data_IF_037036830336
#
_entry.id   IF_037036830336
#
_cell.length_a   1.000
_cell.length_b   1.000
_cell.length_c   1.000
_cell.angle_alpha   90.00
_cell.angle_beta   90.00
_cell.angle_gamma   90.00
#
_symmetry.space_group_name_H-M   'P 1'
#
loop_
_entity.id
_entity.type
_entity.pdbx_description
1 polymer ?
#
# COMPACT_ATOMS: atom_id res chain seq x y z
N UNK A 1 12.36 22.34 18.09
CA UNK A 1 12.84 22.57 16.38
C UNK A 1 12.87 21.11 15.93
N UNK A 2 11.50 20.64 15.03
CA UNK A 2 11.15 19.23 14.85
C UNK A 2 11.79 19.50 13.66
N UNK A 3 12.26 18.25 13.04
CA UNK A 3 13.11 17.36 11.74
C UNK A 3 11.90 17.84 11.08
N UNK A 4 11.90 18.72 9.56
CA UNK A 4 11.01 18.49 8.94
C UNK A 4 11.24 17.52 7.91
N UNK A 5 10.84 15.79 8.14
CA UNK A 5 11.22 14.57 7.62
C UNK A 5 10.28 15.12 6.33
N UNK A 6 10.54 14.45 5.44
CA UNK A 6 9.78 14.14 4.18
C UNK A 6 8.24 14.00 4.50
N UNK A 7 7.54 15.11 4.32
CA UNK A 7 5.99 14.76 4.35
C UNK A 7 5.66 13.99 3.75
N UNK A 8 5.71 11.95 3.44
CA UNK A 8 5.29 11.28 3.26
C UNK A 8 3.81 10.92 4.16
N UNK A 9 3.14 11.33 2.90
CA UNK A 9 1.55 11.86 2.70
C UNK A 9 1.09 10.16 3.03
N UNK A 10 1.07 9.84 4.33
CA UNK A 10 -0.42 8.54 4.53
C UNK A 10 -1.19 8.43 3.74
N UNK A 11 -1.02 7.16 3.13
CA UNK A 11 -2.28 6.91 2.52
C UNK A 11 -3.01 5.86 3.24
N UNK A 12 -4.08 6.31 4.85
CA UNK A 12 -4.57 5.08 5.54
C UNK A 12 -5.48 4.45 4.45
N UNK A 13 -5.54 3.56 4.19
CA UNK A 13 -6.96 2.78 3.38
C UNK A 13 -7.38 2.40 4.86
N UNK A 14 -8.75 2.99 4.29
CA UNK A 14 -9.79 2.45 5.43
C UNK A 14 -10.29 1.73 4.51
N UNK A 15 -10.77 0.50 5.21
CA UNK A 15 -11.32 -0.61 4.49
C UNK A 15 -12.91 0.01 4.19
N UNK A 16 -13.26 -0.59 3.39
CA UNK A 16 -14.14 -0.23 1.96
C UNK A 16 -15.87 -0.56 3.12
N UNK A 17 -16.02 0.62 3.79
CA UNK A 17 -17.47 0.59 4.63
C UNK A 17 -18.50 1.35 3.99
N UNK A 18 -19.72 0.43 2.67
CA UNK A 18 -20.52 0.22 2.63
C UNK A 18 -21.31 1.07 4.04
N UNK A 19 -22.43 1.70 3.96
CA UNK A 19 -23.42 2.56 4.47
C UNK A 19 -24.35 1.73 4.75
N UNK A 20 -25.27 1.37 5.50
CA UNK A 20 -26.54 0.73 5.78
C UNK A 20 -27.01 1.19 7.06
N UNK A 21 -28.44 1.26 7.21
CA UNK A 21 -28.78 2.11 8.44
C UNK A 21 -28.99 1.47 9.34
N UNK A 22 -29.12 2.71 11.22
CA UNK A 22 -28.83 1.90 11.99
C UNK A 22 -30.41 1.45 12.39
N UNK A 23 -30.01 0.49 13.66
CA UNK A 23 -30.72 -0.03 14.51
C UNK A 23 -30.38 -1.34 15.09
N UNK A 24 -30.69 -0.76 16.69
CA UNK A 24 -30.73 -1.77 17.85
C UNK A 24 -29.67 -1.93 19.17
N UNK A 25 -29.56 -1.61 19.82
CA UNK A 25 -28.72 -2.00 20.97
C UNK A 25 -29.11 -3.59 21.54
N UNK A 26 -28.01 -4.25 21.73
CA UNK A 26 -27.63 -4.90 22.50
C UNK A 26 -27.28 -5.73 23.79
N UNK A 27 -27.81 -6.29 24.39
CA UNK A 27 -27.73 -6.43 25.84
C UNK A 27 -25.94 -6.96 26.25
N UNK A 28 -25.04 -6.63 26.99
CA UNK A 28 -23.83 -7.28 27.23
C UNK A 28 -24.52 -8.71 27.82
N UNK A 29 -24.61 -9.70 27.65
CA UNK A 29 -24.45 -10.90 28.66
C UNK A 29 -24.66 -12.19 28.00
N UNK A 30 -23.29 -12.81 28.67
CA UNK A 30 -22.92 -14.15 27.68
C UNK A 30 -22.22 -14.54 27.07
N UNK A 31 -20.81 -15.08 27.20
CA UNK A 31 -19.91 -15.67 26.44
C UNK A 31 -20.33 -17.17 26.26
N UNK A 32 -20.71 -16.95 24.15
CA UNK A 32 -21.26 -17.82 23.90
C UNK A 32 -20.24 -18.69 23.75
N UNK A 33 -20.15 -20.32 23.51
CA UNK A 33 -18.98 -21.19 23.32
C UNK A 33 -18.19 -20.81 22.21
N UNK A 34 -17.30 -20.81 21.90
CA UNK A 34 -16.28 -20.77 20.97
C UNK A 34 -17.09 -21.89 19.60
N UNK A 35 -17.62 -21.00 18.98
CA UNK A 35 -17.76 -21.52 17.55
C UNK A 35 -17.04 -22.01 16.93
N UNK A 36 -17.00 -22.79 16.13
CA UNK A 36 -16.13 -23.52 14.72
C UNK A 36 -15.52 -22.38 14.40
N UNK A 37 -13.77 -22.50 14.92
CA UNK A 37 -12.80 -21.48 13.79
C UNK A 37 -13.06 -20.99 12.54
N UNK A 38 -13.48 -19.89 12.13
CA UNK A 38 -14.16 -19.03 10.90
C UNK A 38 -12.42 -19.23 10.46
N UNK A 39 -12.36 -20.07 9.14
CA UNK A 39 -11.21 -19.99 8.33
C UNK A 39 -10.85 -18.79 7.10
N UNK A 40 -10.44 -18.20 6.96
CA UNK A 40 -10.09 -17.55 5.78
C UNK A 40 -10.16 -17.82 4.24
N UNK A 41 -11.02 -17.88 3.64
CA UNK A 41 -11.09 -18.28 2.26
C UNK A 41 -9.26 -18.02 1.48
N UNK A 42 -8.76 -17.28 1.84
CA UNK A 42 -7.31 -17.43 1.23
C UNK A 42 -6.86 -18.72 1.76
N UNK A 43 -7.18 -19.47 2.34
CA UNK A 43 -6.28 -21.04 3.47
C UNK A 43 -6.60 -21.27 2.40
N UNK A 44 -7.47 -22.08 1.57
CA UNK A 44 -7.76 -23.27 0.93
C UNK A 44 -7.46 -22.39 -0.55
N UNK A 45 -7.88 -21.31 -0.70
CA UNK A 45 -7.00 -20.70 -2.10
C UNK A 45 -5.94 -20.97 -2.66
N UNK A 46 -4.85 -20.38 -1.16
CA UNK A 46 -3.39 -20.86 -0.97
C UNK A 46 -3.04 -21.98 -0.77
N UNK A 47 -3.70 -22.85 -0.96
CA UNK A 47 -3.10 -24.53 -0.01
C UNK A 47 -2.50 -24.16 0.98
N UNK A 48 -2.65 -23.41 2.16
CA UNK A 48 -2.28 -23.35 3.51
C UNK A 48 -2.75 -24.73 4.40
N UNK A 49 -3.79 -24.81 3.99
CA UNK A 49 -4.30 -25.97 5.14
C UNK A 49 -3.81 -27.30 5.16
N UNK A 50 -2.98 -27.36 3.32
CA UNK A 50 -2.44 -28.93 3.14
C UNK A 50 -1.01 -28.67 4.19
N UNK A 51 -0.32 -27.38 4.30
CA UNK A 51 0.91 -27.72 4.86
C UNK A 51 0.60 -27.73 6.80
N UNK A 52 -0.26 -27.19 7.03
CA UNK A 52 -0.85 -27.38 8.39
C UNK A 52 -1.56 -28.93 8.83
N UNK A 53 -1.80 -29.59 7.77
CA UNK A 53 -1.75 -30.82 7.75
C UNK A 53 -0.91 -32.03 7.63
N UNK A 54 0.43 -31.13 7.26
CA UNK A 54 1.53 -32.01 7.60
C UNK A 54 2.25 -31.73 8.55
N UNK A 55 1.30 -30.71 9.57
CA UNK A 55 2.49 -30.19 10.93
C UNK A 55 3.03 -29.17 10.54
N UNK A 56 3.24 -27.79 9.50
CA UNK A 56 3.65 -26.81 9.78
C UNK A 56 2.78 -25.69 10.19
N UNK A 57 3.06 -25.42 10.67
CA UNK A 57 1.75 -24.19 11.14
C UNK A 57 2.55 -23.05 11.84
N UNK A 58 3.94 -22.35 11.55
CA UNK A 58 4.56 -21.62 11.73
C UNK A 58 5.33 -21.51 13.24
N UNK A 59 5.53 -22.14 13.94
CA UNK A 59 5.98 -22.69 15.23
C UNK A 59 7.70 -22.24 14.74
N UNK A 60 7.96 -21.42 15.68
CA UNK A 60 9.09 -20.84 15.86
C UNK A 60 9.53 -19.44 14.77
N UNK A 61 8.69 -19.16 14.15
CA UNK A 61 8.35 -18.11 13.38
C UNK A 61 7.81 -16.94 14.14
N UNK A 62 8.53 -15.45 14.14
CA UNK A 62 8.01 -14.60 14.51
C UNK A 62 7.54 -13.27 13.51
N UNK A 63 6.36 -13.22 13.46
CA UNK A 63 5.55 -12.14 12.21
C UNK A 63 5.46 -10.66 13.01
N UNK A 64 5.84 -10.06 12.43
CA UNK A 64 5.77 -8.32 13.18
C UNK A 64 4.56 -7.89 12.06
N UNK A 65 3.64 -7.40 12.49
CA UNK A 65 2.81 -6.50 11.21
C UNK A 65 2.44 -5.14 12.06
N UNK A 66 2.78 -3.92 10.81
CA UNK A 66 2.62 -2.61 10.91
C UNK A 66 1.43 -2.52 9.85
N UNK A 67 0.39 -1.55 10.52
CA UNK A 67 -0.67 -1.20 9.89
C UNK A 67 -1.53 -0.16 10.84
N UNK A 68 -2.33 0.01 10.80
CA UNK A 68 -2.96 1.36 11.31
C UNK A 68 -4.06 0.66 12.73
N UNK A 69 -3.11 1.30 13.81
CA UNK A 69 -4.04 0.69 15.18
C UNK A 69 -4.69 -1.07 15.50
N UNK A 70 -4.86 -1.25 17.01
CA UNK A 70 -5.40 -2.34 17.51
C UNK A 70 -6.21 -1.94 18.51
N UNK A 71 -7.20 -1.21 18.12
CA UNK A 71 -7.92 -0.25 19.23
C UNK A 71 -9.15 -1.85 19.86
N UNK A 72 -8.97 -2.53 19.38
CA UNK A 72 -10.18 -3.78 20.12
C UNK A 72 -9.35 -5.43 19.98
N UNK A 73 -8.48 -4.99 20.41
CA UNK A 73 -7.20 -6.18 20.49
C UNK A 73 -7.50 -7.13 21.47
N UNK A 74 -7.80 -6.23 22.82
CA UNK A 74 -8.10 -6.55 24.56
C UNK A 74 -9.58 -7.76 23.87
N UNK A 75 -10.50 -7.39 23.60
CA UNK A 75 -11.36 -7.86 23.23
C UNK A 75 -11.22 -9.15 22.46
N UNK A 76 -10.46 -9.09 20.83
CA UNK A 76 -10.48 -10.52 20.36
C UNK A 76 -9.58 -10.89 20.62
N UNK A 77 -8.52 -11.23 21.80
CA UNK A 77 -7.54 -11.58 22.54
C UNK A 77 -8.91 -12.00 23.69
N UNK A 78 -10.15 -11.48 24.22
CA UNK A 78 -10.85 -12.22 25.05
C UNK A 78 -11.98 -13.17 24.77
N UNK A 79 -12.06 -12.93 23.60
CA UNK A 79 -13.12 -13.88 22.53
C UNK A 79 -12.13 -15.04 22.16
N UNK A 80 -10.73 -15.76 22.58
CA UNK A 80 -10.25 -16.33 21.97
C UNK A 80 -9.42 -16.42 20.26
N UNK A 81 -9.83 -15.12 19.50
CA UNK A 81 -9.57 -15.23 17.85
C UNK A 81 -8.16 -14.51 18.43
N UNK A 82 -7.56 -13.73 19.05
CA UNK A 82 -6.34 -13.47 18.94
C UNK A 82 -5.53 -14.09 20.31
N UNK A 83 -4.29 -14.88 20.29
CA UNK A 83 -3.55 -14.93 21.18
C UNK A 83 -2.89 -14.11 22.34
N UNK A 84 -2.56 -14.37 23.57
CA UNK A 84 -2.88 -13.35 24.79
C UNK A 84 -1.34 -12.34 24.64
N UNK A 85 -0.10 -13.28 24.11
CA UNK A 85 1.32 -12.48 24.06
C UNK A 85 1.60 -12.14 22.35
N UNK A 86 0.69 -10.95 22.38
CA UNK A 86 1.63 -9.95 20.93
C UNK A 86 1.81 -9.48 21.78
N UNK A 87 3.18 -9.03 21.07
CA UNK A 87 4.21 -8.03 20.93
C UNK A 87 3.61 -6.36 20.75
N UNK A 88 3.08 -5.73 21.54
CA UNK A 88 2.73 -4.46 20.54
C UNK A 88 3.95 -3.20 20.92
N UNK A 89 4.53 -2.57 20.20
CA UNK A 89 5.75 -1.95 20.13
C UNK A 89 5.12 -0.59 20.53
N UNK A 90 3.93 -0.21 19.56
CA UNK A 90 3.17 1.22 19.40
C UNK A 90 1.94 0.61 18.94
N UNK A 91 0.84 1.64 19.93
CA UNK A 91 -0.22 1.37 19.53
C UNK A 91 -0.83 3.03 19.70
N UNK A 92 -1.23 4.10 18.92
CA UNK A 92 -1.14 5.74 19.50
C UNK A 92 -2.79 4.64 19.35
N UNK A 93 -3.32 5.57 20.50
CA UNK A 93 -4.78 5.66 21.00
C UNK A 93 -5.58 6.51 20.31
N UNK A 94 -5.82 4.98 18.81
CA UNK A 94 -6.71 5.56 17.89
C UNK A 94 -8.17 5.28 17.98
N UNK A 95 -8.98 5.62 16.89
CA UNK A 95 -10.23 4.77 16.63
C UNK A 95 -10.09 3.34 15.78
N UNK A 96 -9.13 3.25 15.41
CA UNK A 96 -8.28 1.83 13.81
C UNK A 96 -8.31 0.73 14.67
N UNK A 97 -8.52 0.03 13.61
CA UNK A 97 -8.29 -1.41 14.23
C UNK A 97 -7.82 -2.56 12.88
N UNK A 98 -7.60 -1.93 11.97
CA UNK A 98 -7.29 -2.95 10.70
C UNK A 98 -5.88 -3.79 11.23
N UNK A 99 -4.96 -3.26 11.79
CA UNK A 99 -3.84 -4.16 12.02
C UNK A 99 -4.15 -5.08 13.27
N UNK A 100 -5.14 -4.99 13.92
CA UNK A 100 -6.30 -6.68 14.54
C UNK A 100 -7.02 -7.49 13.28
N UNK A 101 -7.17 -7.16 12.17
CA UNK A 101 -7.76 -8.02 11.44
C UNK A 101 -6.71 -8.57 10.82
N UNK A 102 -5.50 -7.50 10.35
CA UNK A 102 -3.99 -8.60 9.67
C UNK A 102 -3.33 -9.10 10.92
N UNK A 103 -3.95 -9.39 11.97
CA UNK A 103 -3.40 -10.23 12.88
C UNK A 103 -3.98 -11.37 13.13
N UNK A 104 -5.21 -11.34 12.96
CA UNK A 104 -6.42 -12.93 12.54
C UNK A 104 -5.96 -13.29 11.69
N UNK A 105 -5.81 -12.61 10.49
CA UNK A 105 -5.59 -13.58 8.90
C UNK A 105 -4.00 -14.21 9.41
N UNK A 106 -3.26 -13.80 9.89
CA UNK A 106 -2.04 -14.34 10.10
C UNK A 106 -1.95 -15.17 11.55
N UNK A 107 -2.97 -15.03 12.15
CA UNK A 107 -2.54 -16.28 12.96
C UNK A 107 -4.10 -17.48 12.58
N UNK A 108 -4.79 -16.87 11.48
CA UNK A 108 -5.88 -18.08 11.00
C UNK A 108 -4.59 -18.66 10.26
N UNK A 109 -3.93 -18.21 9.59
CA UNK A 109 -2.97 -19.32 8.77
C UNK A 109 -1.61 -20.00 9.26
N UNK A 110 -1.12 -18.75 10.29
CA UNK A 110 0.06 -19.63 10.79
C UNK A 110 -0.31 -20.08 11.85
N UNK A 111 -1.04 -20.33 12.74
CA UNK A 111 -1.42 -20.52 14.32
C UNK A 111 -0.73 -20.11 15.31
N UNK A 112 0.58 -20.98 15.35
CA UNK A 112 1.86 -21.35 15.84
C UNK A 112 2.90 -20.32 16.33
N UNK A 113 2.64 -19.28 14.73
CA UNK A 113 2.99 -18.09 14.89
C UNK A 113 3.31 -17.20 16.11
N UNK A 114 4.37 -16.66 16.52
CA UNK A 114 4.78 -15.47 17.71
C UNK A 114 3.89 -14.21 16.72
N UNK A 115 3.31 -13.41 17.42
CA UNK A 115 2.68 -11.95 16.60
C UNK A 115 3.14 -10.66 17.22
N UNK A 116 3.64 -9.82 16.72
CA UNK A 116 4.08 -8.36 16.90
C UNK A 116 3.38 -7.55 16.09
N UNK A 117 3.06 -6.29 17.07
CA UNK A 117 2.06 -4.99 15.97
C UNK A 117 2.91 -3.93 16.54
N UNK A 118 3.19 -2.98 15.41
CA UNK A 118 3.45 -1.27 15.53
C UNK A 118 2.35 -0.82 14.91
N UNK A 119 1.86 0.29 15.11
CA UNK A 119 1.12 1.55 14.80
C UNK A 119 1.79 2.05 13.12
N UNK A 120 1.61 1.87 12.28
CA UNK A 120 2.96 2.61 11.33
C UNK A 120 2.02 3.89 10.81
N UNK A 121 1.09 4.77 11.02
CA UNK A 121 0.65 5.81 10.52
C UNK A 121 1.04 6.97 11.51
N UNK A 122 0.93 7.22 12.33
CA UNK A 122 1.26 8.31 12.93
C UNK A 122 2.80 8.43 13.36
N UNK A 123 3.88 7.49 13.26
CA UNK A 123 5.43 7.60 13.50
C UNK A 123 5.74 7.02 12.78
N UNK A 124 7.14 6.93 12.92
CA UNK A 124 8.04 6.76 12.44
C UNK A 124 7.94 5.29 11.44
N UNK A 125 7.61 5.30 10.10
CA UNK A 125 7.30 3.53 9.44
C UNK A 125 8.32 2.35 9.81
N UNK A 126 9.93 3.60 9.50
CA UNK A 126 10.74 2.97 9.18
C UNK A 126 11.62 2.59 10.92
N UNK A 127 11.14 3.51 12.01
CA UNK A 127 10.87 2.58 13.43
C UNK A 127 10.57 1.75 14.19
N UNK A 128 9.50 1.26 13.17
CA UNK A 128 8.50 0.24 13.74
C UNK A 128 9.08 -1.10 12.71
N UNK A 129 9.63 -0.71 11.72
CA UNK A 129 10.52 -1.87 10.71
C UNK A 129 11.47 -2.02 11.67
N UNK A 130 12.24 -1.38 12.47
CA UNK A 130 13.70 -1.02 13.35
C UNK A 130 13.15 -2.07 14.35
N UNK A 131 11.85 -1.42 15.11
CA UNK A 131 11.99 -1.95 16.28
C UNK A 131 11.40 -3.52 16.42
N UNK A 132 10.16 -3.92 15.28
CA UNK A 132 9.75 -4.99 15.05
C UNK A 132 11.36 -6.44 14.38
N UNK A 133 12.27 -5.80 13.71
CA UNK A 133 13.10 -6.51 13.53
C UNK A 133 14.82 -6.47 14.59
N UNK A 134 14.64 -5.89 15.20
CA UNK A 134 15.39 -5.88 17.11
C UNK A 134 15.14 -6.12 18.11
N UNK A 135 14.24 -5.62 18.70
CA UNK A 135 13.10 -6.19 19.56
C UNK A 135 12.52 -7.61 19.46
N UNK A 136 11.72 -7.23 18.71
CA UNK A 136 10.70 -8.25 18.59
C UNK A 136 11.47 -9.63 17.75
N UNK A 137 12.23 -9.22 17.02
CA UNK A 137 13.00 -10.13 16.61
C UNK A 137 12.27 -11.05 15.15
N UNK A 138 11.59 -9.94 14.33
CA UNK A 138 10.40 -10.48 13.46
C UNK A 138 11.17 -11.50 12.23
N UNK A 139 11.44 -12.50 12.23
CA UNK A 139 11.47 -13.41 10.99
C UNK A 139 10.57 -12.88 9.70
N UNK A 140 9.31 -12.73 9.64
CA UNK A 140 8.69 -11.74 9.16
C UNK A 140 8.13 -10.29 9.38
N UNK A 141 8.16 -9.48 8.54
CA UNK A 141 7.72 -8.17 8.53
C UNK A 141 6.70 -8.16 7.63
N UNK A 142 5.48 -7.82 7.58
CA UNK A 142 4.03 -7.57 6.84
C UNK A 142 3.27 -6.28 7.13
N UNK A 143 3.50 -5.01 6.07
CA UNK A 143 3.02 -3.97 6.25
C UNK A 143 1.73 -3.98 5.04
N UNK A 144 0.49 -3.06 5.30
CA UNK A 144 -0.49 -2.69 4.36
C UNK A 144 -0.31 -0.56 4.30
N UNK A 145 0.54 -0.15 4.74
CA UNK A 145 1.06 1.14 4.34
C UNK A 145 1.19 1.67 3.45
N UNK A 146 0.59 2.12 2.32
CA UNK A 146 0.95 2.97 0.92
C UNK A 146 1.77 4.15 1.54
N UNK A 147 3.04 4.27 0.78
CA UNK A 147 3.57 5.61 0.63
C UNK A 147 3.59 6.02 -1.22
N UNK A 148 2.58 6.86 -1.31
CA UNK A 148 2.83 7.14 -2.77
C UNK A 148 3.88 8.33 -2.91
N UNK A 149 4.84 7.68 -4.00
CA UNK A 149 6.11 8.11 -4.70
C UNK A 149 6.86 7.22 -5.04
N UNK A 150 7.52 7.28 -6.24
CA UNK A 150 8.35 6.67 -6.74
C UNK A 150 9.46 7.43 -7.54
N UNK A 151 10.19 6.99 -7.97
CA UNK A 151 11.86 7.46 -8.65
C UNK A 151 13.00 7.69 -7.76
N UNK A 152 12.69 7.64 -6.47
CA UNK A 152 13.83 7.70 -5.32
C UNK A 152 13.64 6.36 -4.37
N UNK A 153 14.52 5.77 -3.60
CA UNK A 153 14.58 4.83 -2.74
C UNK A 153 14.20 5.76 -1.38
N UNK A 154 13.89 4.91 -0.44
CA UNK A 154 14.08 5.94 0.97
C UNK A 154 14.96 5.06 2.03
N UNK A 155 14.77 5.65 3.05
CA UNK A 155 15.48 5.35 4.73
C UNK A 155 15.24 3.70 4.64
N UNK A 156 13.85 3.32 4.35
CA UNK A 156 13.20 2.29 4.94
C UNK A 156 13.98 0.75 3.95
N UNK A 157 14.24 0.63 2.48
CA UNK A 157 14.96 0.08 1.78
C UNK A 157 16.64 -0.50 3.06
N UNK A 158 17.17 0.51 3.57
CA UNK A 158 18.21 0.46 3.95
C UNK A 158 18.35 -0.62 5.51
N UNK A 159 17.06 0.10 6.09
CA UNK A 159 16.78 -0.69 7.20
C UNK A 159 16.22 -2.00 6.60
N UNK A 160 15.27 -2.05 6.18
CA UNK A 160 15.22 -3.81 5.63
C UNK A 160 16.96 -4.35 5.33
N UNK A 161 17.26 -4.07 4.62
CA UNK A 161 18.78 -4.58 3.71
C UNK A 161 19.88 -4.85 4.93
N UNK A 162 19.74 -4.04 6.24
CA UNK A 162 20.54 -4.35 7.48
C UNK A 162 20.00 -5.11 8.08
N UNK A 163 18.19 -5.66 8.21
CA UNK A 163 18.15 -6.13 8.58
C UNK A 163 17.99 -8.05 8.56
N UNK A 164 17.73 -7.56 7.05
CA UNK A 164 18.84 -9.35 6.07
C UNK A 164 19.36 -9.18 6.13
N UNK A 165 20.53 -8.93 6.46
CA UNK A 165 21.64 -9.55 6.73
C UNK A 165 22.18 -9.75 8.08
N UNK A 166 21.34 -9.31 9.12
CA UNK A 166 21.49 -9.89 10.47
C UNK A 166 20.93 -11.26 10.61
N UNK A 167 19.50 -11.30 10.06
CA UNK A 167 18.51 -12.05 10.39
C UNK A 167 18.23 -13.00 8.40
N UNK A 168 18.82 -13.96 8.25
CA UNK A 168 18.62 -14.74 6.48
C UNK A 168 17.60 -15.18 6.77
N UNK A 169 16.77 -15.35 7.56
CA UNK A 169 15.09 -15.31 7.34
C UNK A 169 14.17 -14.74 6.91
N UNK A 170 14.36 -13.56 7.61
CA UNK A 170 13.70 -12.22 7.28
C UNK A 170 13.15 -11.74 6.10
N UNK A 171 11.99 -12.06 5.86
CA UNK A 171 10.51 -11.63 4.77
C UNK A 171 9.96 -10.63 4.92
N UNK A 172 10.27 -9.46 4.26
CA UNK A 172 9.54 -7.93 4.17
C UNK A 172 8.39 -8.16 2.90
N UNK A 173 7.35 -8.07 3.26
CA UNK A 173 5.71 -8.52 2.69
C UNK A 173 5.29 -7.12 2.57
N UNK A 174 4.54 -6.25 1.57
CA UNK A 174 4.06 -5.23 1.14
C UNK A 174 2.96 -4.98 0.49
N UNK A 175 2.17 -4.37 0.50
CA UNK A 175 1.28 -4.25 -0.41
C UNK A 175 1.23 -3.40 -1.41
N UNK A 176 0.34 -4.36 -2.58
CA UNK A 176 0.56 -3.12 -3.89
C UNK A 176 -0.17 -2.04 -3.74
N UNK A 177 -1.39 -1.87 -3.16
CA UNK A 177 -1.96 -0.81 -3.24
C UNK A 177 -3.26 -0.86 -3.89
N UNK A 178 -4.01 0.28 -3.61
CA UNK A 178 -5.35 0.37 -4.10
C UNK A 178 -6.27 1.44 -5.09
N UNK A 179 -5.05 2.12 -5.67
CA UNK A 179 -5.34 2.98 -6.66
C UNK A 179 -5.73 3.02 -7.68
N UNK A 180 -5.61 1.38 -8.39
CA UNK A 180 -5.78 1.29 -9.54
C UNK A 180 -6.86 1.84 -10.20
N UNK A 181 -8.14 1.55 -10.21
CA UNK A 181 -9.11 2.11 -10.27
C UNK A 181 -9.52 3.26 -10.59
N UNK A 182 -9.00 4.16 -11.37
CA UNK A 182 -8.68 5.62 -11.70
C UNK A 182 -8.42 6.41 -11.06
N UNK A 183 -7.47 6.19 -10.02
CA UNK A 183 -6.93 6.85 -8.75
C UNK A 183 -5.28 7.34 -8.81
N UNK A 184 -5.03 6.86 -10.00
CA UNK A 184 -3.33 7.26 -10.74
C UNK A 184 -3.23 7.09 -11.97
N UNK A 185 -2.33 8.44 -11.84
CA UNK A 185 -1.87 9.07 -13.28
C UNK A 185 -0.55 9.24 -13.43
N UNK A 186 0.18 8.78 -14.49
CA UNK A 186 1.95 8.61 -14.54
C UNK A 186 2.05 9.08 -16.27
N UNK A 187 3.29 10.79 -16.28
CA UNK A 187 3.35 10.40 -17.71
C UNK A 187 4.37 11.43 -17.70
N UNK A 188 5.16 11.76 -18.70
CA UNK A 188 5.99 12.61 -19.21
C UNK A 188 5.56 14.29 -18.93
N UNK A 189 5.92 15.39 -18.44
CA UNK A 189 5.24 16.86 -18.60
C UNK A 189 5.44 17.17 -19.66
N UNK A 190 4.46 16.95 -20.47
CA UNK A 190 4.35 17.35 -21.88
C UNK A 190 3.53 19.26 -21.41
N UNK A 191 4.38 19.98 -22.64
CA UNK A 191 3.54 21.18 -22.08
C UNK A 191 2.88 21.64 -23.10
N UNK A 192 1.53 22.57 -21.92
CA UNK A 192 0.69 22.74 -23.02
C UNK A 192 0.67 24.49 -22.38
N UNK A 193 0.46 25.53 -23.21
CA UNK A 193 0.18 27.08 -23.03
C UNK A 193 -1.31 27.17 -22.62
N UNK A 194 -1.38 27.86 -21.64
CA UNK A 194 -2.90 28.15 -21.05
C UNK A 194 -3.20 29.50 -19.85
N UNK A 195 -4.34 29.10 -18.92
CA UNK A 195 -4.19 30.19 -18.22
C UNK A 195 -4.80 29.38 -17.07
N UNK A 196 -4.27 30.28 -15.79
CA UNK A 196 -5.27 29.79 -14.59
C UNK A 196 -5.30 31.43 -13.59
N UNK A 197 -6.96 30.95 -13.54
CA UNK A 197 -7.32 32.38 -13.02
C UNK A 197 -7.17 33.76 -13.88
N UNK A 198 -7.24 33.49 -15.00
CA UNK A 198 -7.03 34.89 -16.19
C UNK A 198 -5.44 34.74 -16.04
N UNK A 199 -4.28 34.28 -15.66
CA UNK A 199 -2.85 34.33 -15.36
C UNK A 199 -2.44 33.49 -16.48
N UNK A 200 -1.74 34.16 -17.76
CA UNK A 200 -1.27 33.02 -18.48
C UNK A 200 -0.11 32.12 -17.43
N UNK A 201 -0.09 30.72 -18.22
CA UNK A 201 0.85 29.70 -17.42
C UNK A 201 1.06 28.59 -18.33
N UNK A 202 2.70 28.21 -18.21
CA UNK A 202 2.57 26.71 -19.25
C UNK A 202 2.49 25.36 -18.08
N UNK A 203 1.47 24.54 -18.64
CA UNK A 203 0.61 23.38 -17.97
C UNK A 203 1.21 22.34 -18.38
N UNK A 204 1.11 21.65 -17.27
CA UNK A 204 1.15 19.94 -18.06
C UNK A 204 -0.49 19.45 -18.49
N UNK A 205 0.10 18.67 -19.84
CA UNK A 205 -1.41 18.57 -20.93
C UNK A 205 -0.99 16.38 -20.33
N UNK A 206 -2.07 16.56 -19.58
CA UNK A 206 -2.67 15.37 -19.48
C UNK A 206 -3.15 14.35 -20.41
N UNK A 207 -3.58 14.84 -21.18
CA UNK A 207 -3.87 14.52 -22.39
C UNK A 207 -2.89 13.74 -23.67
N UNK A 208 -2.36 14.18 -23.33
CA UNK A 208 -1.45 13.97 -24.96
C UNK A 208 -0.46 12.73 -24.28
N UNK A 209 -0.21 13.18 -22.68
CA UNK A 209 0.40 11.72 -22.14
C UNK A 209 -0.01 10.63 -22.14
N UNK A 210 -1.22 10.92 -22.23
CA UNK A 210 -2.00 9.42 -22.21
C UNK A 210 -2.56 8.93 -23.65
N UNK A 211 -1.78 9.46 -24.53
CA UNK A 211 -1.84 9.19 -25.71
C UNK A 211 -3.51 9.85 -26.37
N UNK A 212 -4.18 10.53 -26.02
CA UNK A 212 -5.23 11.42 -26.27
C UNK A 212 -5.10 12.72 -27.19
N UNK A 213 -6.11 13.48 -27.37
CA UNK A 213 -6.47 14.81 -27.24
C UNK A 213 -5.55 16.04 -26.37
N UNK A 214 -4.87 16.90 -26.77
CA UNK A 214 -4.56 17.95 -25.61
C UNK A 214 -5.77 18.04 -24.64
N UNK A 215 -5.16 18.32 -23.25
CA UNK A 215 -6.28 18.40 -22.28
C UNK A 215 -5.07 19.26 -21.20
N UNK A 216 -5.21 19.83 -20.70
CA UNK A 216 -4.70 20.69 -19.54
C UNK A 216 -5.12 20.46 -17.85
N UNK A 217 -6.24 19.61 -18.19
CA UNK A 217 -7.32 19.40 -16.69
C UNK A 217 -7.41 18.05 -16.52
N UNK A 218 -6.99 17.32 -15.51
CA UNK A 218 -7.61 15.95 -14.86
C UNK A 218 -8.62 16.23 -14.00
N UNK A 219 -9.94 15.68 -14.21
CA UNK A 219 -11.46 15.87 -13.97
C UNK A 219 -11.05 14.61 -12.40
N UNK A 220 -12.13 14.82 -11.70
CA UNK A 220 -12.58 14.17 -10.68
C UNK A 220 -13.95 14.63 -10.32
N UNK A 221 -14.39 13.78 -10.19
CA UNK A 221 -15.97 13.77 -9.77
C UNK A 221 -15.95 13.35 -7.60
N UNK A 222 -16.17 14.69 -7.28
CA UNK A 222 -16.11 14.37 -5.72
C UNK A 222 -17.52 14.87 -4.92
N UNK A 223 -18.33 13.34 -4.64
CA UNK A 223 -19.79 13.34 -3.86
C UNK A 223 -19.32 14.53 -2.45
N UNK A 224 -20.50 14.98 -2.23
CA UNK A 224 -21.70 15.81 -1.42
C UNK A 224 -20.55 15.36 0.27
N UNK A 225 -20.39 16.13 1.09
CA UNK A 225 -19.26 16.13 2.04
C UNK A 225 -18.11 15.09 2.42
N UNK A 226 -17.54 14.99 0.88
CA UNK A 226 -16.43 13.88 0.69
C UNK A 226 -14.73 14.75 0.70
N UNK A 227 -13.96 14.32 1.07
CA UNK A 227 -12.95 14.81 1.18
C UNK A 227 -11.83 14.62 -0.08
N UNK A 228 -11.11 14.90 -0.72
CA UNK A 228 -10.13 14.32 -2.42
C UNK A 228 -9.18 14.89 -1.31
N UNK A 229 -8.08 13.97 -1.23
CA UNK A 229 -6.36 14.63 -1.72
C UNK A 229 -5.98 13.86 -2.57
N UNK A 230 -5.42 14.67 -3.36
CA UNK A 230 -4.32 14.13 -4.04
C UNK A 230 -3.02 14.71 -4.13
N UNK A 231 -1.99 13.61 -4.45
CA UNK A 231 -0.59 13.48 -4.10
C UNK A 231 0.37 14.21 -5.38
N UNK A 232 0.95 14.88 -5.35
CA UNK A 232 1.81 14.97 -6.59
C UNK A 232 2.84 14.71 -6.49
N UNK A 233 3.75 13.64 -7.41
CA UNK A 233 5.32 13.15 -6.70
C UNK A 233 6.02 13.77 -8.34
N UNK A 234 6.89 14.22 -8.73
CA UNK A 234 7.72 13.75 -9.98
C UNK A 234 9.50 13.62 -9.43
N UNK A 235 10.26 13.55 -10.75
CA UNK A 235 11.34 12.99 -10.90
C UNK A 235 12.59 14.19 -10.11
N UNK A 236 12.66 14.38 -9.97
CA UNK A 236 13.70 15.56 -9.10
C UNK A 236 14.08 14.79 -8.23
N UNK A 237 15.27 15.27 -7.86
CA UNK A 237 15.73 14.75 -5.96
C UNK A 237 15.16 15.64 -5.47
N UNK A 238 14.49 15.14 -3.49
CA UNK A 238 14.39 16.02 -2.68
C UNK A 238 15.74 16.49 -2.15
N UNK A 239 15.22 17.90 -1.57
CA UNK A 239 16.03 19.24 -1.45
C UNK A 239 17.31 19.68 -2.73
N UNK A 240 17.25 18.81 -3.92
CA UNK A 240 17.78 19.17 -4.70
C UNK A 240 17.87 20.84 -5.57
N UNK A 241 19.49 21.39 -5.50
CA UNK A 241 19.26 22.38 -6.12
C UNK A 241 19.16 22.35 -7.41
N UNK A 242 18.67 23.12 -8.36
CA UNK A 242 17.72 23.70 -9.48
C UNK A 242 16.76 22.71 -9.84
N UNK A 243 16.19 22.72 -9.12
CA UNK A 243 14.51 21.37 -9.13
C UNK A 243 13.85 22.49 -9.93
N UNK A 244 12.50 21.82 -10.74
CA UNK A 244 11.71 22.32 -11.02
C UNK A 244 10.80 22.47 -10.21
N UNK A 245 10.27 24.17 -10.08
CA UNK A 245 9.45 24.57 -9.58
C UNK A 245 7.87 24.14 -9.87
N UNK A 246 6.82 23.26 -9.61
CA UNK A 246 5.53 23.08 -9.99
C UNK A 246 4.41 23.71 -9.27
N UNK A 247 3.63 24.27 -9.16
CA UNK A 247 2.19 24.29 -8.63
C UNK A 247 1.10 23.64 -9.03
N UNK A 248 0.34 23.28 -8.10
CA UNK A 248 -1.17 21.75 -8.44
C UNK A 248 -2.38 23.21 -7.90
N UNK A 249 -3.42 23.02 -8.88
CA UNK A 249 -4.55 23.38 -8.69
C UNK A 249 -5.62 22.84 -8.81
N UNK A 250 -6.61 22.82 -7.74
CA UNK A 250 -7.94 22.60 -8.09
C UNK A 250 -9.13 23.65 -8.86
N UNK A 251 -9.80 23.28 -9.37
CA UNK A 251 -10.68 24.43 -9.90
C UNK A 251 -11.86 23.99 -9.93
N UNK A 252 -12.86 24.41 -10.05
CA UNK A 252 -14.50 24.23 -10.35
C UNK A 252 -14.64 24.18 -11.97
N UNK A 253 -16.34 24.46 -12.27
CA UNK A 253 -16.29 24.24 -13.69
C UNK A 253 -16.46 25.70 -14.63
N UNK A 254 -16.49 26.67 -13.09
CA UNK A 254 -16.12 28.14 -13.91
C UNK A 254 -14.92 28.66 -13.82
N UNK A 255 -13.70 27.55 -13.47
CA UNK A 255 -12.34 27.75 -13.83
C UNK A 255 -11.83 28.62 -12.31
N UNK A 256 -13.31 28.70 -11.77
CA UNK A 256 -12.39 29.62 -9.74
C UNK A 256 -11.58 28.36 -9.42
N UNK A 257 -10.42 29.14 -8.91
CA UNK A 257 -9.34 28.29 -8.00
C UNK A 257 -10.30 27.59 -6.19
N UNK A 258 -10.22 26.45 -6.54
CA UNK A 258 -11.18 26.38 -4.60
C UNK A 258 -9.80 26.12 -4.17
N UNK A 259 -8.49 25.21 -4.61
CA UNK A 259 -7.36 25.24 -3.31
C UNK A 259 -6.33 24.78 -4.44
N UNK A 260 -5.20 25.08 -3.92
CA UNK A 260 -4.10 25.48 -4.71
C UNK A 260 -2.74 24.81 -3.88
N UNK A 261 -1.22 24.30 -4.33
CA UNK A 261 -0.01 24.39 -3.80
C UNK A 261 0.79 24.60 -4.34
N UNK A 262 2.15 24.72 -3.54
CA UNK A 262 3.30 24.98 -4.71
C UNK A 262 4.53 24.29 -3.80
N UNK A 263 5.51 23.60 -4.56
CA UNK A 263 6.97 23.71 -4.07
C UNK A 263 7.66 24.43 -5.44
N UNK A 264 9.04 24.41 -4.72
CA UNK A 264 10.41 24.96 -5.27
C UNK A 264 11.42 24.32 -4.87
N UNK A 265 11.40 22.90 -4.06
CA UNK A 265 12.94 22.17 -3.87
C UNK A 265 12.07 20.80 -3.33
N UNK A 266 11.24 20.39 -2.90
CA UNK A 266 10.55 19.17 -2.76
C UNK A 266 9.62 18.57 -3.87
N UNK A 267 10.21 17.97 -4.65
CA UNK A 267 9.38 16.97 -5.27
C UNK A 267 8.06 16.25 -4.90
N UNK A 268 7.21 17.10 -4.32
CA UNK A 268 6.27 16.37 -3.82
C UNK A 268 4.97 17.81 -3.43
N UNK A 269 3.65 17.25 -3.69
CA UNK A 269 2.63 18.71 -3.88
C UNK A 269 1.03 17.82 -2.93
N UNK A 270 0.58 18.24 -2.26
CA UNK A 270 -0.19 18.10 -1.76
C UNK A 270 -1.64 18.93 -1.48
N UNK A 271 -2.40 18.39 -2.43
CA UNK A 271 -4.14 18.97 -2.60
C UNK A 271 -5.27 18.46 -1.96
N UNK A 272 -5.17 19.15 -0.77
CA UNK A 272 -6.21 18.51 -0.31
C UNK A 272 -7.83 19.44 -0.47
N UNK A 273 -9.31 18.93 -0.77
CA UNK A 273 -10.58 19.79 -1.08
C UNK A 273 -11.71 18.80 -0.33
N UNK A 274 -12.59 19.68 0.61
CA UNK A 274 -13.80 18.97 0.54
C UNK A 274 -14.83 19.78 0.24
N UNK A 275 -15.48 18.97 -0.98
CA UNK A 275 -17.03 18.91 -1.13
C UNK A 275 -18.27 19.67 -0.16
N UNK A 276 -18.18 20.56 0.28
CA UNK A 276 -18.90 21.41 0.85
C UNK A 276 -20.39 21.75 0.35
N UNK A 277 -20.69 21.28 -0.58
CA UNK A 277 -21.98 21.39 -0.99
C UNK A 277 -22.69 19.78 -1.10
N UNK A 278 -24.07 20.02 -1.48
CA UNK A 278 -25.20 19.06 -1.01
C UNK A 278 -25.36 18.07 -2.19
N UNK A 279 -24.10 18.44 -3.25
CA UNK A 279 -24.21 17.28 -4.73
C UNK A 279 -22.57 16.97 -5.08
N UNK A 280 -22.43 16.15 -5.73
CA UNK A 280 -21.45 15.39 -6.13
C UNK A 280 -20.87 17.09 -6.72
N UNK A 281 -19.40 17.07 -6.83
CA UNK A 281 -18.92 18.35 -7.64
C UNK A 281 -17.60 17.76 -8.33
N UNK A 282 -17.76 18.08 -10.06
CA UNK A 282 -16.31 17.95 -10.74
C UNK A 282 -15.97 18.73 -10.44
N UNK A 283 -14.55 18.23 -10.19
CA UNK A 283 -13.27 19.78 -10.01
C UNK A 283 -12.21 18.99 -10.82
N UNK A 284 -11.15 19.95 -11.33
CA UNK A 284 -10.58 19.73 -12.15
C UNK A 284 -8.87 20.43 -11.43
N UNK A 285 -8.06 19.10 -11.53
CA UNK A 285 -6.50 19.52 -11.49
C UNK A 285 -5.78 20.10 -12.64
N UNK A 286 -5.13 21.23 -12.38
CA UNK A 286 -4.24 21.60 -13.72
C UNK A 286 -2.69 21.63 -12.33
N UNK A 287 -1.99 21.48 -13.06
CA UNK A 287 -0.67 21.54 -12.52
C UNK A 287 0.53 22.67 -13.75
N UNK A 288 1.08 23.48 -12.78
CA UNK A 288 1.72 24.26 -13.81
C UNK A 288 3.27 24.39 -13.58
N UNK A 289 4.19 24.04 -14.67
CA UNK A 289 5.47 24.52 -14.36
C UNK A 289 5.78 26.29 -14.22
N UNK A 290 6.52 26.35 -12.97
CA UNK A 290 6.50 27.40 -12.53
C UNK A 290 8.03 27.95 -12.75
N UNK A 291 9.34 27.29 -12.61
CA UNK A 291 10.49 27.00 -13.55
C UNK A 291 11.60 26.01 -13.40
N UNK A 292 12.18 26.06 -14.65
CA UNK A 292 12.71 25.12 -15.34
C UNK A 292 12.26 24.48 -16.70
N UNK A 293 12.37 23.23 -17.23
CA UNK A 293 11.60 23.09 -18.37
C UNK A 293 11.38 21.63 -18.34
N UNK A 294 9.98 21.17 -19.03
CA UNK A 294 8.82 20.10 -18.90
C UNK A 294 10.49 19.01 -19.67
N UNK A 295 11.27 18.71 -20.51
CA UNK A 295 12.35 18.32 -20.71
C UNK A 295 12.82 17.03 -19.62
N UNK A 296 12.45 15.89 -19.99
CA UNK A 296 12.98 14.87 -18.98
C UNK A 296 12.07 14.82 -17.59
N UNK A 297 11.33 15.70 -17.36
CA UNK A 297 10.33 15.65 -16.07
C UNK A 297 9.28 14.72 -16.58
N UNK A 298 9.07 13.87 -15.06
CA UNK A 298 8.15 12.49 -14.93
C UNK A 298 7.03 13.12 -13.68
N UNK A 299 6.30 13.08 -13.83
CA UNK A 299 4.97 13.35 -12.97
C UNK A 299 4.20 12.17 -12.65
N UNK A 300 3.84 12.05 -11.36
CA UNK A 300 2.70 11.21 -10.83
C UNK A 300 2.03 12.04 -9.95
N UNK A 301 0.07 11.68 -10.24
CA UNK A 301 -0.86 11.74 -9.50
C UNK A 301 -1.08 10.95 -9.01
N UNK A 302 -1.41 10.51 -7.59
CA UNK A 302 -1.73 9.30 -6.94
C UNK A 302 -3.32 10.16 -6.62
N UNK A 303 -4.65 9.91 -6.15
CA UNK A 303 -5.82 10.00 -5.08
C UNK A 303 -5.73 8.92 -3.73
N UNK A 304 -5.31 10.01 -3.20
CA UNK A 304 -5.55 9.49 -1.81
C UNK A 304 -6.27 9.66 -0.36
N UNK A 305 -7.29 9.61 -1.13
CA UNK A 305 -8.27 10.05 -0.34
C UNK A 305 -8.94 8.88 0.64
N UNK A 306 -8.81 9.28 2.08
CA UNK A 306 -9.32 7.88 3.18
C UNK A 306 -10.83 8.01 2.89
N UNK A 307 -11.54 9.25 3.03
CA UNK A 307 -12.84 9.37 2.74
C UNK A 307 -13.62 9.05 1.13
N UNK A 308 -12.69 8.88 0.33
CA UNK A 308 -13.46 8.81 -1.23
C UNK A 308 -12.81 7.56 -1.95
N UNK A 309 -12.03 7.00 -1.49
CA UNK A 309 -11.21 6.03 -2.19
C UNK A 309 -12.16 4.75 -3.06
N UNK A 310 -13.58 5.02 -2.68
CA UNK A 310 -14.30 3.95 -3.66
C UNK A 310 -15.37 4.90 -3.85
N UNK A 311 -15.85 6.05 -2.89
CA UNK A 311 -16.96 6.99 -3.22
C UNK A 311 -16.03 8.29 -4.83
N UNK A 312 -14.95 8.45 -4.75
CA UNK A 312 -14.94 9.39 -5.37
C UNK A 312 -14.62 8.55 -6.96
N UNK A 313 -15.13 9.30 -7.98
CA UNK A 313 -14.79 8.69 -9.43
C UNK A 313 -13.54 9.32 -9.61
N UNK A 314 -12.89 7.66 -11.10
CA UNK A 314 -11.92 7.88 -11.24
C UNK A 314 -11.82 9.54 -11.89
N UNK A 315 -9.97 9.39 -11.78
CA UNK A 315 -9.42 10.51 -12.93
C UNK A 315 -10.27 10.84 -14.20
N UNK A 316 -10.07 11.35 -15.19
CA UNK A 316 -10.63 11.50 -16.35
C UNK A 316 -9.60 11.19 -17.33
N UNK A 317 -7.82 11.15 -17.09
CA UNK A 317 -6.71 10.09 -17.67
C UNK A 317 -6.16 9.46 -16.14
N UNK A 318 -6.53 8.46 -15.87
CA UNK A 318 -6.08 7.19 -15.49
C UNK A 318 -4.44 6.41 -16.60
N UNK A 319 -3.62 5.74 -15.24
CA UNK A 319 -2.37 5.43 -16.13
C UNK A 319 -2.45 4.33 -15.03
N UNK A 320 -1.83 2.90 -15.55
CA UNK A 320 -1.22 1.67 -14.96
C UNK A 320 -0.06 1.77 -13.99
N UNK A 321 -0.05 1.24 -13.21
CA UNK A 321 1.41 1.46 -12.10
C UNK A 321 1.62 2.16 -10.29
N UNK A 322 2.35 2.62 -9.71
CA UNK A 322 2.50 2.54 -8.49
C UNK A 322 2.07 0.85 -7.51
N UNK A 323 2.47 -0.44 -8.33
CA UNK A 323 2.60 -1.09 -7.23
C UNK A 323 4.13 -0.96 -5.86
N UNK A 324 3.07 -1.02 -5.29
CA UNK A 324 3.66 -0.86 -3.34
C UNK A 324 4.52 0.69 -3.37
N UNK A 325 4.19 1.82 -4.23
CA UNK A 325 4.31 2.86 -4.14
C UNK A 325 5.91 2.80 -3.70
N UNK A 326 6.27 3.58 -2.43
CA UNK A 326 8.01 3.77 -2.66
C UNK A 326 9.20 2.56 -1.47
N UNK A 327 7.76 2.04 -0.56
CA UNK A 327 8.52 0.64 -0.53
C UNK A 327 8.64 -0.33 -1.91
N UNK A 328 8.00 -0.02 -2.71
CA UNK A 328 8.09 -1.46 -3.63
C UNK A 328 9.55 -1.51 -4.52
N UNK A 329 10.78 -0.43 -3.96
CA UNK A 329 11.92 -0.73 -4.15
C UNK A 329 13.07 -1.60 -3.91
N UNK A 330 12.20 -2.57 -2.69
CA UNK A 330 12.74 -3.49 -2.01
C UNK A 330 13.06 -5.15 -3.05
N UNK A 331 14.11 -4.79 -4.10
CA UNK A 331 14.32 -6.21 -4.55
C UNK A 331 13.57 -7.52 -4.13
N UNK A 332 14.25 -7.62 -2.78
CA UNK A 332 14.12 -8.89 -1.57
C UNK A 332 12.75 -8.58 -0.41
N UNK A 333 12.22 -7.60 -0.93
CA UNK A 333 10.47 -7.47 -0.41
C UNK A 333 9.39 -8.36 -1.57
N UNK A 334 8.58 -9.20 -1.22
CA UNK A 334 7.53 -9.30 -1.78
C UNK A 334 6.36 -8.89 -1.54
N UNK A 335 6.21 -7.95 -2.93
CA UNK A 335 4.77 -7.19 -3.21
C UNK A 335 3.32 -7.95 -3.56
N UNK A 336 2.43 -7.76 -2.77
CA UNK A 336 1.13 -8.46 -3.47
C UNK A 336 -0.17 -7.54 -3.95
N UNK A 337 -0.73 -7.83 -4.86
CA UNK A 337 -1.74 -7.71 -4.99
C UNK A 337 -3.24 -8.59 -4.56
N UNK A 338 -4.25 -7.74 -5.24
CA UNK A 338 -5.02 -8.70 -4.93
C UNK A 338 -5.98 -9.44 -5.64
N UNK A 339 -6.62 -10.68 -5.87
CA UNK A 339 -8.02 -11.15 -6.35
C UNK A 339 -8.57 -11.15 -5.52
N UNK A 340 -10.28 -11.27 -6.05
CA UNK A 340 -11.71 -11.52 -5.29
C UNK A 340 -11.53 -13.02 -4.71
N UNK A 341 -11.78 -13.52 -3.55
CA UNK A 341 -11.42 -14.71 -3.33
C UNK A 341 -13.02 -15.45 -3.96
N UNK A 342 -13.99 -14.94 -4.24
CA UNK A 342 -15.35 -15.72 -5.36
C UNK A 342 -14.84 -15.64 -6.37
N UNK A 343 -13.95 -15.17 -6.47
CA UNK A 343 -13.10 -15.24 -8.25
C UNK A 343 -11.56 -15.49 -7.82
N UNK A 344 -11.13 -15.97 -8.00
CA UNK A 344 -9.43 -16.03 -7.35
C UNK A 344 -8.75 -16.11 -8.24
N UNK A 345 -9.18 -15.94 -9.84
CA UNK A 345 -8.21 -15.83 -10.70
C UNK A 345 -8.28 -14.18 -11.27
N UNK A 346 -9.40 -13.65 -10.83
CA UNK A 346 -9.62 -12.35 -11.31
C UNK A 346 -9.57 -10.92 -10.30
N UNK A 347 -8.81 -10.53 -10.77
CA UNK A 347 -7.55 -9.62 -10.39
C UNK A 347 -9.15 -8.24 -9.81
N UNK A 348 -8.32 -7.62 -8.54
CA UNK A 348 -9.26 -6.78 -8.28
C UNK A 348 -8.83 -5.58 -9.19
N UNK A 349 -10.01 -4.57 -9.71
CA UNK A 349 -9.70 -3.63 -10.15
C UNK A 349 -8.77 -2.57 -9.82
N UNK A 350 -9.27 -2.38 -8.78
CA UNK A 350 -8.07 -1.40 -7.81
C UNK A 350 -6.89 -1.72 -7.15
N UNK A 351 -6.33 -3.17 -7.65
CA UNK A 351 -4.82 -3.58 -7.08
C UNK A 351 -4.11 -2.85 -7.92
N UNK A 352 -2.81 -1.89 -7.50
CA UNK A 352 -2.13 -1.37 -8.22
C UNK A 352 -1.76 -2.51 -9.00
N UNK A 353 -0.98 -1.71 -10.16
CA UNK A 353 0.00 -2.39 -10.72
C UNK A 353 1.03 -1.55 -11.04
N UNK A 354 2.07 -3.03 -11.67
CA UNK A 354 3.88 -2.73 -12.11
C UNK A 354 3.91 -1.73 -13.39
N UNK A 355 4.94 -1.83 -13.65
CA UNK A 355 6.37 -1.87 -12.97
C UNK A 355 6.83 -0.91 -12.23
N UNK A 356 7.09 -1.32 -11.06
CA UNK A 356 7.79 -0.33 -10.16
C UNK A 356 8.87 0.28 -10.82
N UNK A 357 9.30 1.89 -10.72
CA UNK A 357 10.22 2.59 -11.31
C UNK A 357 11.24 3.44 -10.21
N UNK A 358 12.90 3.31 -10.68
CA UNK A 358 13.80 3.96 -9.58
C UNK A 358 14.26 5.06 -10.96
N UNK A 359 14.52 6.17 -10.60
CA UNK A 359 15.08 7.02 -11.24
C UNK A 359 16.24 7.78 -10.66
N UNK A 360 16.67 7.32 -9.08
CA UNK A 360 17.54 7.48 -8.45
C UNK A 360 18.17 6.39 -7.65
N UNK A 361 19.28 6.07 -7.17
CA UNK A 361 19.92 5.65 -5.93
C UNK A 361 19.93 6.66 -4.78
N UNK A 362 20.09 6.19 -3.65
CA UNK A 362 20.33 6.88 -2.68
C UNK A 362 21.59 6.21 -1.60
N UNK A 363 22.58 7.29 -1.52
CA UNK A 363 23.64 6.90 -0.07
C UNK A 363 23.43 7.58 0.97
N UNK A 364 23.83 7.34 2.22
CA UNK A 364 23.74 7.88 3.49
C UNK A 364 24.81 9.13 3.24
N UNK A 365 24.17 9.79 3.95
CA UNK A 365 24.84 11.69 3.96
C UNK A 365 24.26 12.02 4.96
N UNK A 366 24.98 12.44 6.47
CA UNK A 366 24.54 13.11 7.16
C UNK A 366 24.38 14.50 7.55
N UNK A 367 24.57 15.26 6.32
CA UNK A 367 24.46 16.80 6.10
C UNK A 367 23.47 16.80 5.31
N UNK A 368 22.39 16.44 4.35
CA UNK A 368 21.43 16.02 4.05
C UNK A 368 20.53 16.05 5.15
N UNK A 369 19.08 16.96 4.74
CA UNK A 369 17.81 17.27 5.86
C UNK A 369 17.16 15.84 6.18
N UNK A 370 16.97 15.06 4.86
CA UNK A 370 16.85 13.41 5.19
C UNK A 370 17.78 12.25 5.63
N UNK A 371 18.97 12.87 5.60
CA UNK A 371 19.62 12.15 5.14
C UNK A 371 20.46 10.94 4.92
N UNK A 372 19.91 11.61 3.26
CA UNK A 372 20.33 10.81 2.27
C UNK A 372 20.92 11.43 0.83
N UNK A 373 21.99 11.29 0.41
CA UNK A 373 22.36 11.98 -1.15
C UNK A 373 21.60 11.34 -2.38
N UNK A 374 21.13 11.64 -2.96
CA UNK A 374 20.53 11.21 -4.05
C UNK A 374 21.45 11.26 -5.12
N UNK A 375 21.98 10.15 -6.18
CA UNK A 375 21.95 10.29 -7.29
C UNK A 375 21.86 9.92 -8.20
N UNK A 376 21.18 10.51 -9.47
CA UNK A 376 19.95 10.04 -10.59
C UNK A 376 20.77 9.02 -11.83
N UNK A 377 20.02 7.81 -11.37
CA UNK A 377 20.67 7.07 -12.53
C UNK A 377 20.96 7.09 -13.92
N UNK A 378 21.51 6.31 -14.24
CA UNK A 378 21.65 6.77 -16.09
C UNK A 378 20.61 6.28 -17.12
N UNK A 379 19.80 4.81 -16.22
CA UNK A 379 19.02 4.94 -16.71
C UNK A 379 18.04 4.48 -15.55
N UNK A 380 16.60 4.25 -15.88
CA UNK A 380 15.93 4.05 -14.55
C UNK A 380 15.77 2.33 -14.52
N UNK A 381 15.76 2.02 -13.17
CA UNK A 381 15.79 0.88 -12.91
C UNK A 381 14.15 0.57 -12.68
N UNK A 382 13.98 -0.28 -13.72
CA UNK A 382 12.52 -1.30 -13.78
C UNK A 382 12.56 -2.27 -13.03
N UNK A 383 11.34 -2.49 -11.74
CA UNK A 383 11.58 -3.87 -10.65
C UNK A 383 10.55 -4.37 -11.28
N UNK A 384 10.06 -5.68 -11.32
CA UNK A 384 9.05 -6.49 -11.67
C UNK A 384 8.07 -6.27 -10.71
N UNK A 385 7.35 -5.76 -10.26
CA UNK A 385 6.67 -5.52 -9.12
C UNK A 385 5.18 -5.59 -9.58
N UNK A 386 3.79 -6.17 -9.12
CA UNK A 386 3.97 -6.66 -7.76
C UNK A 386 4.90 -8.04 -7.88
N UNK A 387 4.82 -8.86 -7.04
CA UNK A 387 5.41 -10.21 -7.17
C UNK A 387 4.18 -11.44 -7.38
N UNK A 388 3.36 -11.16 -6.45
CA UNK A 388 2.23 -12.28 -6.31
C UNK A 388 1.19 -11.95 -6.01
N UNK A 389 0.03 -12.42 -6.34
CA UNK A 389 -1.62 -11.98 -5.88
C UNK A 389 -1.53 -12.65 -5.14
N UNK A 390 -2.59 -12.44 -4.09
CA UNK A 390 -3.43 -13.16 -3.08
C UNK A 390 -4.80 -13.06 -2.98
N UNK A 391 -5.86 -13.64 -2.35
CA UNK A 391 -6.99 -13.21 -2.25
C UNK A 391 -7.35 -12.23 -1.06
N UNK A 392 -8.31 -11.19 -1.59
CA UNK A 392 -9.08 -10.56 -0.56
C UNK A 392 -10.59 -10.58 -0.40
N UNK A 393 -11.17 -9.91 0.00
CA UNK A 393 -12.58 -10.02 0.74
C UNK A 393 -12.82 -11.00 1.45
N UNK A 394 -11.95 -11.21 1.97
CA UNK A 394 -12.17 -12.88 2.91
C UNK A 394 -12.47 -12.62 4.53
N UNK A 395 -13.00 -13.54 4.67
CA UNK A 395 -13.92 -13.80 6.12
C UNK A 395 -12.92 -13.84 7.32
N UNK A 396 -13.05 -13.14 8.24
CA UNK A 396 -12.27 -12.79 9.65
C UNK A 396 -13.45 -12.79 10.74
N UNK A 397 -13.06 -13.43 12.08
CA UNK A 397 -14.12 -13.76 12.83
C UNK A 397 -14.19 -12.52 13.37
N UNK A 398 -14.08 -11.27 13.66
CA UNK A 398 -14.32 -10.31 14.36
C UNK A 398 -14.18 -9.43 13.17
N UNK A 399 -15.06 -8.39 12.76
CA UNK A 399 -14.95 -6.91 12.54
C UNK A 399 -15.41 -6.28 13.63
N UNK A 400 -15.39 -5.06 13.66
CA UNK A 400 -15.62 -3.84 14.62
C UNK A 400 -17.16 -3.88 14.43
N UNK A 401 -18.27 -4.47 14.21
CA UNK A 401 -19.50 -4.11 13.62
C UNK A 401 -20.00 -3.09 13.08
N UNK A 402 -18.71 -2.71 12.36
CA UNK A 402 -18.52 -1.08 11.34
C UNK A 402 -18.18 -1.75 10.07
N UNK A 403 -17.84 -3.19 10.08
CA UNK A 403 -17.53 -3.66 8.84
C UNK A 403 -18.36 -3.77 7.98
N UNK A 404 -17.68 -4.16 6.75
CA UNK A 404 -17.92 -4.87 5.84
C UNK A 404 -19.04 -5.75 5.67
N UNK A 405 -20.20 -5.53 5.08
CA UNK A 405 -21.19 -6.51 4.96
C UNK A 405 -20.74 -7.84 5.04
N UNK A 406 -21.06 -8.83 5.85
CA UNK A 406 -20.70 -9.58 6.20
C UNK A 406 -19.40 -10.78 7.01
N UNK A 407 -18.57 -9.61 7.77
CA UNK A 407 -17.41 -9.78 8.04
C UNK A 407 -16.33 -10.02 7.41
N UNK A 408 -15.79 -9.46 6.06
CA UNK A 408 -14.80 -9.49 5.30
C UNK A 408 -13.86 -8.25 4.97
N UNK A 409 -12.54 -8.62 4.69
CA UNK A 409 -11.69 -7.73 5.20
C UNK A 409 -10.97 -7.87 3.31
N UNK A 410 -11.18 -6.62 2.37
CA UNK A 410 -10.87 -6.23 1.47
C UNK A 410 -9.70 -5.61 1.18
N UNK A 411 -9.15 -5.29 0.47
CA UNK A 411 -7.98 -4.53 -0.09
C UNK A 411 -6.68 -5.60 -0.06
N UNK A 412 -5.51 -4.84 -0.60
CA UNK A 412 -4.06 -5.39 -0.87
C UNK A 412 -3.99 -5.26 0.68
N UNK A 413 -4.46 -4.83 1.94
CA UNK A 413 -4.37 -5.01 3.23
C UNK A 413 -4.55 -6.51 3.60
N UNK A 414 -5.97 -7.05 3.11
CA UNK A 414 -5.90 -8.44 3.29
C UNK A 414 -5.17 -9.52 2.42
N UNK A 415 -4.71 -9.22 1.11
CA UNK A 415 -3.86 -10.03 0.81
C UNK A 415 -2.94 -10.23 0.87
N UNK A 416 -2.15 -8.97 1.70
CA UNK A 416 -0.44 -9.37 2.35
C UNK A 416 -0.28 -10.77 2.99
N UNK A 417 -1.07 -10.02 4.00
CA UNK A 417 -1.44 -11.51 5.55
C UNK A 417 -1.36 -12.70 5.02
N UNK A 418 -1.97 -12.96 4.14
CA UNK A 418 -1.82 -14.33 3.57
C UNK A 418 -0.61 -14.80 2.92
N UNK A 419 0.15 -14.15 2.00
CA UNK A 419 1.33 -14.28 2.00
C UNK A 419 2.20 -14.48 3.00
N UNK A 420 1.74 -13.48 4.12
CA UNK A 420 2.88 -13.30 5.53
C UNK A 420 2.66 -15.03 6.02
N UNK A 421 1.02 -15.55 6.48
CA UNK A 421 1.13 -16.68 6.40
C UNK A 421 1.81 -17.78 5.63
N UNK A 422 1.48 -18.13 4.73
CA UNK A 422 2.16 -18.74 3.71
C UNK A 422 3.65 -18.80 3.92
N UNK A 423 4.62 -17.66 4.33
CA UNK A 423 6.02 -17.68 4.32
C UNK A 423 6.40 -18.30 5.55
N UNK A 424 5.21 -17.73 6.57
CA UNK A 424 5.28 -18.59 7.72
C UNK A 424 5.53 -19.74 8.52
N UNK A 425 4.22 -20.46 7.39
CA UNK A 425 4.40 -22.37 6.97
C UNK A 425 5.60 -22.75 6.69
N UNK A 426 6.59 -21.97 5.78
CA UNK A 426 7.77 -22.21 4.77
C UNK A 426 8.55 -22.02 5.33
N UNK A 427 8.98 -21.45 6.28
CA UNK A 427 9.64 -20.69 7.28
C UNK A 427 9.77 -22.21 8.19
N UNK A 428 8.35 -22.45 9.20
CA UNK A 428 8.33 -23.72 9.90
C UNK A 428 8.89 -24.92 9.28
N UNK A 429 8.82 -24.73 8.03
CA UNK A 429 9.30 -26.23 7.32
C UNK A 429 10.97 -26.10 7.26
N UNK A 430 11.62 -24.90 7.24
CA UNK A 430 12.50 -24.68 7.55
C UNK A 430 13.37 -24.30 6.52
N UNK A 431 12.72 -23.40 5.34
CA UNK A 431 13.30 -22.42 4.44
C UNK A 431 14.08 -21.29 4.93
N UNK A 432 14.49 -20.36 4.54
CA UNK A 432 14.99 -19.07 5.05
C UNK A 432 14.97 -18.29 3.66
N UNK A 433 14.66 -17.06 3.89
CA UNK A 433 14.23 -15.87 3.21
C UNK A 433 14.54 -16.40 1.68
N UNK A 434 15.21 -16.56 1.00
CA UNK A 434 16.01 -16.85 -0.45
C UNK A 434 14.92 -18.27 -0.99
N UNK A 435 14.81 -18.83 -0.33
CA UNK A 435 14.22 -20.05 -0.42
C UNK A 435 12.82 -19.83 -0.41
N UNK A 436 12.35 -18.89 0.45
CA UNK A 436 10.74 -18.67 0.53
C UNK A 436 10.41 -17.95 -0.76
N UNK A 437 10.80 -16.65 -1.06
CA UNK A 437 11.00 -15.67 -2.35
C UNK A 437 11.19 -16.36 -3.50
N UNK A 438 11.60 -17.37 -3.58
CA UNK A 438 12.51 -18.04 -5.08
C UNK A 438 10.78 -19.00 -5.10
N UNK A 439 10.71 -19.95 -3.64
CA UNK A 439 9.62 -21.09 -3.85
C UNK A 439 8.28 -20.16 -3.86
N UNK A 440 7.54 -19.56 -3.87
CA UNK A 440 6.70 -18.53 -3.77
C UNK A 440 6.60 -17.44 -5.45
N UNK A 441 7.65 -17.46 -5.71
CA UNK A 441 7.37 -16.49 -7.37
C UNK A 441 7.56 -17.93 -8.13
N UNK A 442 8.43 -19.03 -7.94
CA UNK A 442 8.48 -19.83 -9.28
C UNK A 442 7.41 -20.78 -9.29
N UNK A 443 6.28 -20.91 -8.16
CA UNK A 443 5.23 -21.76 -8.22
C UNK A 443 3.88 -21.09 -8.13
N UNK A 444 3.37 -19.77 -8.02
CA UNK A 444 2.67 -19.41 -8.52
C UNK A 444 2.29 -19.50 -9.50
N UNK A 445 0.51 -19.64 -9.52
CA UNK A 445 -0.17 -20.35 -10.50
C UNK A 445 -0.39 -19.01 -11.78
N UNK A 446 0.25 -18.78 -12.39
CA UNK A 446 0.31 -18.06 -13.36
C UNK A 446 -1.19 -17.45 -14.13
N UNK A 447 -1.48 -16.35 -13.72
CA UNK A 447 -2.28 -15.16 -14.17
C UNK A 447 -1.88 -14.39 -15.44
N UNK A 448 -3.12 -14.14 -15.69
CA UNK A 448 -2.23 -12.95 -16.85
C UNK A 448 -1.20 -13.21 -17.91
N UNK A 449 -0.17 -12.79 -18.49
CA UNK A 449 0.79 -12.81 -18.87
C UNK A 449 1.77 -14.03 -18.63
N UNK A 450 2.50 -14.47 -18.99
CA UNK A 450 3.86 -15.96 -19.11
C UNK A 450 4.55 -15.14 -18.36
N UNK A 451 4.87 -15.65 -17.57
CA UNK A 451 6.59 -15.41 -16.43
C UNK A 451 6.06 -14.14 -15.68
N UNK A 452 5.92 -12.92 -16.14
CA UNK A 452 5.84 -11.82 -15.23
C UNK A 452 4.40 -10.82 -15.72
N UNK A 453 3.40 -10.68 -14.97
CA UNK A 453 2.43 -9.94 -15.31
C UNK A 453 2.20 -8.49 -14.61
N UNK A 454 2.06 -7.38 -15.29
CA UNK A 454 1.90 -6.03 -14.67
C UNK A 454 0.93 -6.32 -13.29
N UNK A 455 0.05 -6.77 -13.11
CA UNK A 455 -1.30 -7.01 -13.00
C UNK A 455 -1.07 -8.04 -11.95
N UNK A 456 -0.51 -9.18 -12.17
CA UNK A 456 -0.76 -10.42 -11.72
C UNK A 456 0.67 -10.68 -10.49
N UNK A 457 1.42 -10.50 -11.00
CA UNK A 457 3.15 -10.58 -10.78
C UNK A 457 3.49 -11.92 -11.65
N UNK A 458 3.74 -12.52 -10.55
CA UNK A 458 4.04 -14.09 -10.96
C UNK A 458 3.04 -15.20 -11.10
N UNK A 459 2.03 -14.63 -10.50
CA UNK A 459 0.50 -15.32 -10.57
C UNK A 459 0.04 -15.44 -8.92
N UNK A 460 -1.21 -16.69 -9.00
CA UNK A 460 -2.11 -16.32 -7.48
C UNK A 460 -0.41 -17.55 -6.77
N UNK A 461 -0.24 -17.09 -5.39
CA UNK A 461 0.14 -17.89 -4.85
C UNK A 461 -0.32 -19.43 -4.48
N UNK A 462 0.73 -20.28 -4.30
CA UNK A 462 0.56 -21.51 -4.11
C UNK A 462 1.38 -22.10 -2.82
N UNK A 463 1.13 -22.42 -2.11
CA UNK A 463 1.50 -22.56 -0.79
C UNK A 463 2.43 -24.36 -0.54
N UNK A 464 1.50 -24.96 -1.20
CA UNK A 464 1.80 -26.25 -1.15
C UNK A 464 2.69 -26.54 -2.34
N UNK A 465 2.65 -25.64 -3.54
CA UNK A 465 3.72 -25.76 -4.37
C UNK A 465 5.07 -25.36 -3.96
N UNK A 466 5.03 -24.16 -3.48
CA UNK A 466 6.00 -23.94 -2.71
C UNK A 466 6.94 -24.82 -1.89
N UNK A 467 5.91 -25.31 -1.12
CA UNK A 467 6.91 -26.42 0.16
C UNK A 467 7.42 -27.32 -0.50
N UNK A 468 6.60 -28.18 -1.97
CA UNK A 468 7.12 -29.01 -2.46
C UNK A 468 8.11 -28.92 -3.43
N UNK A 469 8.18 -27.66 -4.02
CA UNK A 469 9.65 -27.07 -4.70
C UNK A 469 10.92 -26.86 -3.86
N UNK A 470 11.01 -26.72 -2.13
CA UNK A 470 12.02 -26.81 -1.64
C UNK A 470 13.19 -27.67 -1.33
N UNK A 471 12.39 -28.95 -1.78
CA UNK A 471 13.21 -30.43 -1.47
C UNK A 471 13.93 -30.55 -2.95
N UNK A 472 14.41 -30.10 -3.43
CA UNK A 472 15.50 -30.51 -4.80
C UNK A 472 16.64 -29.63 -4.78
#
# INVERSE_FOLDING_TARGET
MWPIGMAAALLALSACGGGGPSGMAGNPGAASPAGPAVTSEADAILHMDQLRAMGFRGGGVRVGVISTGVVNLASYQTAGVLPAGIYVSQNIAGTLDEGSWMLELVHQHAPDAVLGFCDGIDLDFNGCIKDLGTNFHADIIVDDILFSGQYFPDATADTVAQLQTANDRMVFVHLAGNEQNGGYWQGPFVTVQGSIAGSRATLLDFGTAGGGASDAFNAVSVPAAKRLRLLLNWNDPPHGAGNHALSAYLLDANSLVLTQTSSQSDPTLILDYTNMTGAAQVVRLAVTLDAGTGQGLAVQVTEGSPTCNIDCQALSYSTSGLAGGTVGDFADALVVGATFALSPKMLEAWSNHGPFRLDFQASADAASPDGFDYMRLASSLILAKPDLVAPDCVTTPFSDGKALANNQFCGTSAAVPAIAGAAALLESAGFNRAQVLKALRSTAVPLGAAAWDPGYGFGLADAAAALHSGGN
#
